data_IF_909211080986
#
_entry.id   IF_909211080986
#
_cell.length_a   1.000
_cell.length_b   1.000
_cell.length_c   1.000
_cell.angle_alpha   90.00
_cell.angle_beta   90.00
_cell.angle_gamma   90.00
#
_symmetry.space_group_name_H-M   'P 1'
#
loop_
_entity.id
_entity.type
_entity.pdbx_description
1 polymer ?
#
# COMPACT_ATOMS: atom_id res chain seq x y z
N UNK A 1 -20.04 8.42 24.12
CA UNK A 1 -20.18 7.02 24.07
C UNK A 1 -20.15 7.27 22.49
N UNK A 2 -19.05 6.71 21.51
CA UNK A 2 -19.23 6.81 20.34
C UNK A 2 -19.57 5.34 19.64
N UNK A 3 -20.31 4.96 19.12
CA UNK A 3 -21.07 4.31 18.74
C UNK A 3 -20.37 4.28 17.00
N UNK A 4 -19.20 3.10 17.26
CA UNK A 4 -18.54 2.84 15.56
C UNK A 4 -19.41 1.61 15.46
N UNK A 5 -20.48 2.19 14.23
CA UNK A 5 -20.77 1.32 13.41
C UNK A 5 -19.80 0.05 12.62
N UNK A 6 -19.64 -0.75 12.89
CA UNK A 6 -18.55 -1.31 12.23
C UNK A 6 -19.74 -1.95 11.00
N UNK A 7 -19.90 -1.16 10.18
CA UNK A 7 -20.95 -1.49 9.17
C UNK A 7 -19.99 -2.52 7.97
N UNK A 8 -20.06 -3.78 8.43
CA UNK A 8 -19.80 -5.12 7.24
C UNK A 8 -20.89 -4.94 6.21
N UNK A 9 -19.67 -3.90 4.99
CA UNK A 9 -20.51 -4.04 3.51
C UNK A 9 -20.19 -5.19 2.90
N UNK A 10 -21.31 -6.43 3.24
CA UNK A 10 -21.08 -7.57 2.54
C UNK A 10 -20.69 -7.27 1.13
N UNK A 11 -19.72 -7.55 0.65
CA UNK A 11 -19.21 -7.30 -1.20
C UNK A 11 -20.23 -8.03 -1.71
N UNK A 12 -21.17 -7.85 -2.20
CA UNK A 12 -22.03 -8.05 -3.11
C UNK A 12 -21.66 -8.66 -4.20
N UNK A 13 -21.39 -9.40 -4.61
CA UNK A 13 -20.81 -10.12 -6.18
C UNK A 13 -22.20 -10.63 -7.31
N UNK A 14 -22.78 -9.78 -7.89
CA UNK A 14 -23.53 -10.70 -8.78
C UNK A 14 -23.06 -10.96 -10.12
N UNK A 15 -23.02 -12.08 -11.17
CA UNK A 15 -22.53 -12.80 -12.00
C UNK A 15 -23.45 -12.10 -12.89
N UNK A 16 -22.70 -11.40 -14.31
CA UNK A 16 -23.59 -11.58 -15.31
C UNK A 16 -23.46 -11.91 -16.12
N UNK A 17 -22.01 -12.75 -17.19
CA UNK A 17 -21.51 -13.86 -17.18
C UNK A 17 -20.35 -14.70 -16.85
N UNK A 18 -19.81 -15.64 -17.70
CA UNK A 18 -18.69 -16.24 -16.88
C UNK A 18 -17.38 -15.01 -17.19
N UNK A 19 -17.60 -14.17 -17.98
CA UNK A 19 -16.03 -13.25 -17.28
C UNK A 19 -16.66 -11.38 -16.48
N UNK A 20 -17.51 -11.50 -16.28
CA UNK A 20 -18.08 -10.12 -16.15
C UNK A 20 -19.08 -10.40 -14.77
N UNK A 21 -18.91 -9.94 -13.73
CA UNK A 21 -19.45 -9.43 -12.42
C UNK A 21 -20.10 -7.73 -11.83
N UNK A 22 -21.39 -7.78 -11.64
CA UNK A 22 -21.34 -6.17 -10.82
C UNK A 22 -20.56 -6.86 -9.36
N UNK A 23 -19.84 -6.10 -9.05
CA UNK A 23 -19.51 -5.67 -7.12
C UNK A 23 -19.85 -4.69 -6.88
N UNK A 24 -19.92 -4.20 -5.63
CA UNK A 24 -20.18 -3.36 -5.04
C UNK A 24 -18.60 -2.52 -4.74
N UNK A 25 -18.54 -1.93 -5.31
CA UNK A 25 -16.99 -1.45 -4.56
C UNK A 25 -16.67 -0.41 -3.43
N UNK A 26 -17.66 0.32 -3.37
CA UNK A 26 -18.44 1.21 -1.94
C UNK A 26 -19.43 1.27 -1.43
N UNK A 27 -19.65 2.02 -0.53
CA UNK A 27 -21.20 2.47 -0.26
C UNK A 27 -22.07 3.04 -1.18
N UNK A 28 -21.52 3.33 -2.02
CA UNK A 28 -22.03 4.59 -3.17
C UNK A 28 -22.18 4.10 -4.68
N UNK A 29 -20.68 3.17 -4.78
CA UNK A 29 -20.75 2.37 -6.14
C UNK A 29 -21.12 0.86 -6.66
N UNK A 30 -21.75 1.11 -7.64
CA UNK A 30 -21.95 -0.74 -7.47
C UNK A 30 -21.66 -0.83 -9.42
N UNK A 31 -20.36 -1.29 -9.52
CA UNK A 31 -20.03 -1.29 -11.06
C UNK A 31 -19.25 -2.64 -11.81
N UNK A 32 -19.59 -2.79 -13.10
CA UNK A 32 -19.20 -3.82 -13.53
C UNK A 32 -17.43 -4.13 -13.45
N UNK A 33 -17.06 -5.18 -13.28
CA UNK A 33 -15.95 -5.65 -13.00
C UNK A 33 -15.16 -6.91 -14.33
N UNK A 34 -14.42 -6.81 -15.03
CA UNK A 34 -13.63 -8.26 -15.41
C UNK A 34 -13.38 -8.97 -14.35
N UNK A 35 -14.00 -10.31 -14.32
CA UNK A 35 -12.95 -10.98 -13.46
C UNK A 35 -11.41 -11.47 -13.77
N UNK A 36 -11.17 -11.28 -14.84
CA UNK A 36 -9.69 -12.05 -15.35
C UNK A 36 -9.39 -10.99 -15.16
N UNK A 37 -9.20 -9.85 -15.26
CA UNK A 37 -7.56 -8.49 -15.59
C UNK A 37 -8.23 -7.24 -14.61
N UNK A 38 -9.18 -7.41 -13.69
CA UNK A 38 -8.95 -6.38 -12.78
C UNK A 38 -9.87 -5.03 -13.24
N UNK A 39 -10.22 -4.96 -14.11
CA UNK A 39 -10.32 -4.27 -14.89
C UNK A 39 -12.27 -3.47 -14.42
N UNK A 40 -12.01 -2.51 -14.53
CA UNK A 40 -13.74 -1.64 -14.23
C UNK A 40 -14.11 -1.30 -15.48
N UNK A 41 -15.53 -1.30 -16.00
CA UNK A 41 -16.33 -0.74 -16.86
C UNK A 41 -16.35 0.73 -16.73
N UNK A 42 -16.10 1.51 -17.69
CA UNK A 42 -16.07 3.45 -17.18
C UNK A 42 -17.38 3.85 -17.21
N UNK A 43 -18.30 3.14 -18.33
CA UNK A 43 -19.70 3.41 -18.01
C UNK A 43 -20.73 2.81 -16.88
N UNK A 44 -20.09 1.89 -16.06
CA UNK A 44 -20.45 1.61 -14.82
C UNK A 44 -20.70 2.58 -13.72
N UNK A 45 -19.28 3.01 -14.03
CA UNK A 45 -18.89 3.84 -13.13
C UNK A 45 -19.45 5.52 -13.31
N UNK A 46 -20.34 5.41 -14.75
CA UNK A 46 -20.81 7.14 -14.81
C UNK A 46 -21.83 6.99 -14.53
N UNK A 47 -22.96 5.93 -14.73
CA UNK A 47 -24.17 5.28 -14.19
C UNK A 47 -24.08 5.58 -12.74
N UNK A 48 -23.51 4.75 -11.82
CA UNK A 48 -23.16 4.83 -11.04
C UNK A 48 -23.13 6.20 -9.80
N UNK A 49 -22.42 7.14 -10.59
CA UNK A 49 -22.18 9.10 -9.89
C UNK A 49 -23.64 9.42 -10.36
N UNK A 50 -24.23 9.14 -11.26
CA UNK A 50 -25.49 10.13 -11.95
C UNK A 50 -24.81 10.59 -12.60
N UNK A 51 -23.63 10.98 -13.76
CA UNK A 51 -22.68 11.80 -14.31
C UNK A 51 -24.13 12.67 -15.70
N UNK A 52 -24.14 13.32 -16.02
CA UNK A 52 -25.11 13.81 -16.98
C UNK A 52 -23.88 13.39 -18.54
N UNK A 53 -25.25 13.09 -19.06
CA UNK A 53 -24.85 11.93 -20.71
C UNK A 53 -23.84 13.37 -21.42
N UNK A 54 -23.93 14.30 -21.00
CA UNK A 54 -22.23 15.03 -21.70
C UNK A 54 -21.16 14.53 -21.55
N UNK A 55 -20.59 14.15 -20.43
CA UNK A 55 -19.98 13.69 -20.32
C UNK A 55 -19.60 11.81 -20.76
N UNK A 56 -18.68 11.77 -21.79
CA UNK A 56 -18.49 10.87 -22.10
C UNK A 56 -17.09 10.24 -21.93
N UNK A 57 -16.68 8.87 -21.61
CA UNK A 57 -15.49 8.20 -21.31
C UNK A 57 -13.90 8.91 -22.19
N UNK A 58 -14.02 9.53 -23.23
CA UNK A 58 -13.45 9.75 -24.26
C UNK A 58 -12.51 11.06 -22.91
N UNK A 59 -13.89 12.13 -22.58
CA UNK A 59 -13.44 13.48 -22.56
C UNK A 59 -12.69 13.35 -21.38
N UNK A 60 -12.61 12.01 -20.33
CA UNK A 60 -11.82 12.35 -19.25
C UNK A 60 -10.45 12.00 -19.58
N UNK A 61 -9.73 11.26 -20.81
CA UNK A 61 -9.31 10.71 -21.45
C UNK A 61 -8.11 12.13 -21.81
N UNK A 62 -8.71 13.17 -22.41
CA UNK A 62 -8.46 14.39 -23.05
C UNK A 62 -8.10 15.88 -22.00
N UNK A 63 -8.28 15.07 -20.53
CA UNK A 63 -7.92 16.16 -19.64
C UNK A 63 -6.26 15.96 -19.87
N UNK A 64 -5.32 17.02 -19.24
CA UNK A 64 -4.18 17.03 -18.55
C UNK A 64 -4.08 16.83 -17.70
N UNK A 65 -4.70 16.83 -16.58
CA UNK A 65 -4.21 16.29 -15.28
C UNK A 65 -4.31 14.53 -15.55
N UNK A 66 -5.50 14.26 -16.10
CA UNK A 66 -5.78 12.82 -16.32
C UNK A 66 -4.44 12.15 -16.86
N UNK A 67 -3.92 12.84 -17.81
CA UNK A 67 -2.56 12.80 -18.71
C UNK A 67 -1.58 12.17 -17.60
N UNK A 68 -1.35 13.05 -16.30
CA UNK A 68 -0.50 13.66 -15.99
C UNK A 68 -0.24 12.21 -15.17
N UNK A 69 -1.54 11.91 -14.49
CA UNK A 69 -1.94 11.09 -13.61
C UNK A 69 -1.18 9.34 -14.06
N UNK A 70 -1.92 9.63 -15.37
CA UNK A 70 -1.49 7.99 -15.78
C UNK A 70 -0.18 8.13 -16.41
N UNK A 71 0.87 8.89 -16.44
CA UNK A 71 2.49 8.79 -16.65
C UNK A 71 3.06 8.15 -15.32
N UNK A 72 2.19 9.25 -14.24
CA UNK A 72 2.58 8.70 -13.13
C UNK A 72 2.00 7.19 -12.40
N UNK A 73 1.20 6.53 -12.91
CA UNK A 73 0.67 5.17 -12.61
C UNK A 73 1.91 4.09 -13.18
N UNK A 74 1.93 4.35 -14.58
CA UNK A 74 2.82 4.31 -15.61
C UNK A 74 4.25 3.63 -14.97
N UNK A 75 4.86 4.92 -14.82
CA UNK A 75 6.08 5.32 -13.63
C UNK A 75 6.43 4.79 -12.49
N UNK A 76 5.46 4.28 -11.18
CA UNK A 76 4.93 3.83 -10.44
C UNK A 76 5.36 2.29 -10.65
N UNK A 77 4.61 1.62 -11.87
CA UNK A 77 4.61 0.35 -12.10
C UNK A 77 6.06 0.14 -11.95
N UNK A 78 6.75 1.07 -13.02
CA UNK A 78 7.82 0.81 -13.75
C UNK A 78 8.96 0.50 -12.57
N UNK A 79 9.19 1.38 -11.34
CA UNK A 79 9.55 1.84 -10.27
C UNK A 79 10.04 1.26 -9.02
N UNK A 80 9.17 -0.29 -8.95
CA UNK A 80 9.49 -1.24 -8.13
C UNK A 80 10.40 -2.06 -8.67
N UNK A 81 11.02 -2.10 -7.52
CA UNK A 81 12.80 -2.18 -7.60
C UNK A 81 13.56 -3.30 -7.68
N UNK A 82 14.82 -3.42 -9.17
CA UNK A 82 15.90 -4.05 -8.77
C UNK A 82 16.80 -3.10 -7.66
N UNK A 83 16.99 -3.38 -6.59
CA UNK A 83 17.75 -3.70 -5.38
C UNK A 83 18.67 -2.29 -5.50
N UNK A 84 18.04 -1.44 -4.98
CA UNK A 84 19.17 -0.75 -4.09
C UNK A 84 20.83 -0.88 -3.82
N UNK A 85 22.04 -0.68 -4.64
CA UNK A 85 22.51 -0.67 -4.18
C UNK A 85 23.28 0.56 -3.53
N UNK A 86 22.90 1.21 -2.94
CA UNK A 86 24.39 2.14 -2.56
C UNK A 86 25.73 2.26 -2.96
N UNK A 87 26.08 3.41 -3.90
CA UNK A 87 27.62 2.93 -4.63
C UNK A 87 28.50 3.30 -3.45
N UNK A 88 29.34 2.39 -2.70
CA UNK A 88 30.84 2.52 -2.03
C UNK A 88 31.59 1.62 -2.63
N UNK A 89 32.88 1.95 -3.02
CA UNK A 89 33.97 1.36 -2.57
C UNK A 89 34.31 0.26 -3.02
N UNK A 90 35.32 -0.47 -3.93
CA UNK A 90 35.86 -1.76 -4.39
C UNK A 90 35.56 -2.99 -4.83
N UNK A 91 36.27 -2.78 -6.14
CA UNK A 91 36.64 -4.22 -6.43
C UNK A 91 38.44 -4.02 -6.58
N UNK A 92 39.42 -5.34 -6.85
CA UNK A 92 38.97 -6.78 -7.61
C UNK A 92 39.09 -7.60 -6.85
N UNK A 93 38.71 -8.81 -7.16
CA UNK A 93 39.24 -9.91 -7.91
C UNK A 93 38.24 -11.62 -8.17
N UNK A 94 38.21 -11.87 -9.84
CA UNK A 94 37.87 -12.75 -10.16
C UNK A 94 38.10 -14.48 -9.34
N UNK A 95 37.52 -15.34 -10.03
CA UNK A 95 37.94 -16.33 -11.27
C UNK A 95 36.14 -16.84 -11.84
N UNK A 96 36.35 -16.91 -13.26
CA UNK A 96 35.81 -17.20 -13.96
C UNK A 96 35.11 -18.42 -13.83
N UNK A 97 33.66 -18.31 -14.54
CA UNK A 97 32.54 -19.90 -14.93
C UNK A 97 32.12 -19.44 -16.13
N UNK A 98 32.10 -20.35 -17.26
CA UNK A 98 31.93 -20.24 -18.43
C UNK A 98 31.04 -21.09 -18.28
N UNK A 99 29.13 -20.84 -19.43
CA UNK A 99 28.00 -21.34 -19.29
C UNK A 99 27.28 -20.90 -18.43
N UNK A 100 25.48 -20.12 -19.00
CA UNK A 100 25.24 -20.95 -20.12
C UNK A 100 24.52 -19.35 -21.04
N UNK A 101 24.67 -19.53 -22.35
CA UNK A 101 24.38 -18.20 -22.98
C UNK A 101 23.40 -18.35 -23.49
N UNK A 102 21.99 -19.32 -23.13
CA UNK A 102 20.85 -19.70 -23.77
C UNK A 102 20.13 -19.48 -23.32
N UNK A 103 19.94 -18.95 -22.16
CA UNK A 103 18.67 -18.88 -20.66
C UNK A 103 17.99 -17.11 -21.31
N UNK A 104 18.49 -16.52 -21.99
CA UNK A 104 18.03 -15.28 -22.40
C UNK A 104 16.84 -15.19 -23.14
N UNK A 105 15.88 -16.14 -23.60
CA UNK A 105 15.31 -16.48 -24.21
C UNK A 105 13.87 -16.44 -23.72
N UNK A 106 13.29 -16.07 -23.79
CA UNK A 106 11.39 -16.00 -23.28
C UNK A 106 11.33 -15.95 -21.41
N UNK A 107 12.39 -15.18 -20.99
CA UNK A 107 11.63 -14.20 -19.94
C UNK A 107 10.44 -13.36 -20.41
N UNK A 108 9.10 -13.71 -20.68
CA UNK A 108 8.08 -12.84 -20.82
C UNK A 108 8.30 -12.13 -19.92
N UNK A 109 8.57 -10.21 -20.31
CA UNK A 109 8.39 -9.16 -19.26
C UNK A 109 7.32 -9.69 -18.96
N UNK A 110 6.45 -9.48 -17.52
CA UNK A 110 5.31 -9.28 -16.77
C UNK A 110 4.89 -8.19 -17.84
N UNK A 111 3.73 -8.40 -18.47
CA UNK A 111 2.87 -7.14 -19.12
C UNK A 111 2.95 -6.21 -17.95
N UNK A 112 3.33 -4.92 -18.04
CA UNK A 112 2.56 -3.60 -17.02
C UNK A 112 1.42 -4.16 -17.17
N UNK A 113 0.67 -4.02 -16.04
CA UNK A 113 -0.33 -4.03 -15.95
C UNK A 113 -1.15 -3.19 -16.24
N UNK A 114 -1.97 -3.07 -18.04
CA UNK A 114 -2.95 -2.01 -18.49
C UNK A 114 -3.75 -1.50 -17.78
N UNK A 115 -3.05 0.02 -17.51
CA UNK A 115 -3.88 1.09 -17.09
C UNK A 115 -5.35 1.37 -17.16
N UNK A 116 -5.64 1.01 -18.50
CA UNK A 116 -6.99 1.37 -19.49
C UNK A 116 -7.21 0.19 -20.54
N UNK A 117 -8.41 0.32 -21.27
CA UNK A 117 -8.49 -0.64 -22.38
C UNK A 117 -9.77 -0.19 -23.26
N UNK A 118 -9.75 0.05 -24.56
CA UNK A 118 -11.09 0.13 -25.13
C UNK A 118 -11.79 -1.26 -25.72
N UNK A 119 -12.53 -2.07 -24.95
CA UNK A 119 -12.99 -3.41 -25.62
C UNK A 119 -14.50 -2.80 -26.73
N UNK A 120 -14.12 -2.38 -27.40
CA UNK A 120 -15.32 -2.41 -28.66
C UNK A 120 -16.23 -3.47 -29.43
N UNK A 121 -15.38 -4.99 -29.20
CA UNK A 121 -15.60 -6.38 -29.77
C UNK A 121 -16.72 -6.91 -28.55
N UNK A 122 -17.57 -6.17 -27.66
CA UNK A 122 -18.30 -7.11 -26.63
C UNK A 122 -19.73 -6.44 -27.06
N UNK A 123 -20.49 -7.18 -26.53
CA UNK A 123 -21.89 -7.25 -26.70
C UNK A 123 -22.36 -5.49 -26.08
N UNK A 124 -23.27 -4.93 -26.27
CA UNK A 124 -23.88 -3.56 -26.01
C UNK A 124 -24.07 -3.26 -24.91
N UNK A 125 -23.91 -4.00 -24.18
CA UNK A 125 -23.87 -3.67 -22.34
C UNK A 125 -22.92 -3.57 -21.95
N UNK A 126 -21.75 -4.42 -22.45
CA UNK A 126 -20.57 -4.25 -21.73
C UNK A 126 -19.13 -4.13 -22.42
N UNK A 127 -19.43 -3.05 -23.58
CA UNK A 127 -18.70 -2.69 -24.68
C UNK A 127 -18.35 -1.35 -23.99
N UNK A 128 -17.05 -1.14 -24.43
CA UNK A 128 -16.39 0.55 -23.91
C UNK A 128 -14.79 0.50 -23.64
N UNK A 129 -14.60 1.47 -22.38
CA UNK A 129 -13.53 1.81 -21.65
C UNK A 129 -13.68 1.06 -20.70
N UNK A 130 -12.53 0.32 -20.06
CA UNK A 130 -12.41 -0.72 -18.93
C UNK A 130 -11.04 0.42 -18.22
N UNK A 131 -11.16 0.64 -16.83
CA UNK A 131 -9.99 1.31 -16.05
C UNK A 131 -9.28 -0.04 -15.11
N UNK A 132 -8.23 0.65 -14.78
CA UNK A 132 -7.84 -0.20 -14.06
C UNK A 132 -8.88 0.29 -12.38
N UNK A 133 -8.18 -0.79 -11.31
CA UNK A 133 -8.54 -0.59 -9.98
C UNK A 133 -8.77 0.85 -9.48
N UNK A 134 -7.16 1.44 -9.57
CA UNK A 134 -6.98 2.46 -9.11
C UNK A 134 -7.50 3.81 -9.31
N UNK A 135 -7.92 3.65 -10.53
CA UNK A 135 -8.31 4.59 -11.48
C UNK A 135 -9.71 5.35 -11.30
N UNK A 136 -10.59 3.69 -10.60
CA UNK A 136 -12.09 4.03 -10.63
C UNK A 136 -12.02 5.75 -9.79
N UNK A 137 -11.59 5.35 -8.49
CA UNK A 137 -11.88 6.90 -7.56
C UNK A 137 -11.49 8.45 -8.47
N UNK A 138 -10.48 8.33 -9.16
CA UNK A 138 -10.29 9.57 -10.32
C UNK A 138 -11.42 10.16 -11.38
N UNK A 139 -11.61 8.25 -12.13
CA UNK A 139 -12.73 8.33 -12.78
C UNK A 139 -14.36 9.19 -12.26
N UNK A 140 -14.50 8.57 -10.66
CA UNK A 140 -15.94 8.85 -10.34
C UNK A 140 -15.36 10.15 -10.01
N UNK A 141 -14.47 10.96 -9.38
CA UNK A 141 -14.41 12.04 -8.97
C UNK A 141 -14.72 12.94 -10.44
N UNK A 142 -13.73 12.91 -11.25
CA UNK A 142 -14.76 13.81 -12.65
C UNK A 142 -15.87 13.54 -13.34
N UNK A 143 -16.21 12.60 -12.59
CA UNK A 143 -17.74 11.99 -13.23
C UNK A 143 -18.72 12.72 -12.65
N UNK A 144 -18.42 13.17 -11.24
CA UNK A 144 -19.34 13.64 -9.90
C UNK A 144 -18.71 14.51 -8.83
N UNK A 145 -19.10 15.73 -8.75
CA UNK A 145 -18.23 16.92 -7.47
C UNK A 145 -18.58 16.00 -6.63
N UNK A 146 -19.80 16.02 -6.23
CA UNK A 146 -20.48 15.01 -4.94
C UNK A 146 -19.79 13.57 -4.49
N UNK A 147 -19.22 12.74 -5.24
CA UNK A 147 -18.96 11.96 -5.13
C UNK A 147 -17.09 12.33 -4.63
N UNK A 148 -16.35 13.36 -5.43
CA UNK A 148 -15.29 13.71 -4.70
C UNK A 148 -15.34 14.32 -3.11
N UNK A 149 -16.21 14.95 -3.48
CA UNK A 149 -16.69 15.61 -2.05
C UNK A 149 -16.53 14.26 -1.00
N UNK A 150 -17.11 13.36 -1.27
CA UNK A 150 -17.60 12.29 -0.16
C UNK A 150 -15.86 11.49 0.05
N UNK A 151 -15.36 11.41 -1.03
CA UNK A 151 -13.99 10.45 -1.28
C UNK A 151 -12.48 11.71 -0.19
N UNK A 152 -13.38 12.79 -0.64
CA UNK A 152 -12.33 14.12 0.19
C UNK A 152 -12.26 14.17 1.73
N UNK A 153 -13.88 13.86 2.08
CA UNK A 153 -14.01 13.79 3.76
C UNK A 153 -13.73 11.89 4.23
N UNK A 154 -13.84 10.78 3.34
CA UNK A 154 -13.51 9.73 3.60
C UNK A 154 -12.23 9.13 3.80
N UNK A 155 -11.14 10.36 3.17
CA UNK A 155 -9.56 10.41 3.18
C UNK A 155 -9.48 11.23 4.58
N UNK A 156 -10.02 12.06 4.58
CA UNK A 156 -9.87 13.19 5.59
C UNK A 156 -10.24 12.03 7.53
N UNK A 157 -10.73 11.45 7.13
CA UNK A 157 -11.52 10.44 8.14
C UNK A 157 -10.18 9.37 8.20
N UNK A 158 -9.53 8.95 7.95
CA UNK A 158 -9.04 7.85 7.41
C UNK A 158 -7.35 8.74 7.85
N UNK A 159 -6.94 9.72 7.65
CA UNK A 159 -5.77 10.27 7.99
C UNK A 159 -5.87 10.51 9.66
N UNK A 160 -7.56 10.82 10.17
CA UNK A 160 -7.53 11.54 11.54
C UNK A 160 -6.98 10.09 12.01
N UNK A 161 -7.91 8.76 12.36
CA UNK A 161 -7.76 7.45 12.42
C UNK A 161 -6.20 7.26 12.88
N UNK A 162 -5.34 7.25 11.71
CA UNK A 162 -4.40 6.60 11.30
C UNK A 162 -2.66 7.96 12.64
N UNK A 163 -3.32 9.06 12.37
CA UNK A 163 -3.06 9.37 13.45
C UNK A 163 -3.52 9.68 14.70
N UNK A 164 -4.32 9.51 15.41
CA UNK A 164 -4.69 8.99 16.70
C UNK A 164 -4.17 7.43 17.13
N UNK A 165 -3.90 7.11 16.11
CA UNK A 165 -3.23 5.49 16.13
C UNK A 165 -1.83 5.55 16.68
N UNK A 166 -1.46 6.87 15.56
CA UNK A 166 0.48 6.85 15.97
C UNK A 166 0.50 7.80 17.37
N UNK A 167 -0.58 8.48 17.82
CA UNK A 167 -0.19 9.06 19.15
C UNK A 167 -0.16 8.11 20.15
N UNK A 168 -1.44 7.37 20.61
CA UNK A 168 -1.84 6.27 21.05
C UNK A 168 -0.59 5.05 21.50
N UNK A 169 0.32 4.59 20.34
CA UNK A 169 1.41 4.07 19.84
C UNK A 169 2.63 5.01 20.68
N UNK A 170 2.98 6.43 20.61
CA UNK A 170 3.62 6.87 21.62
C UNK A 170 3.20 7.27 22.94
N UNK A 171 2.37 7.07 23.39
CA UNK A 171 1.39 7.01 24.60
C UNK A 171 1.82 6.19 25.58
N UNK A 172 1.66 4.97 24.90
CA UNK A 172 2.26 3.45 25.06
C UNK A 172 3.52 3.26 25.38
N UNK A 173 4.50 3.97 24.58
CA UNK A 173 5.88 3.79 24.84
C UNK A 173 6.16 4.94 25.98
N UNK A 174 5.89 5.86 25.73
CA UNK A 174 6.17 7.26 27.37
C UNK A 174 5.88 6.17 28.46
N UNK A 175 4.73 5.65 28.74
CA UNK A 175 4.50 4.92 29.51
C UNK A 175 5.15 3.43 30.17
N UNK A 176 5.74 3.10 29.06
CA UNK A 176 6.75 1.79 29.27
C UNK A 176 8.56 2.65 29.63
N UNK A 177 8.32 3.49 29.40
CA UNK A 177 9.98 4.15 29.75
C UNK A 177 9.38 4.52 31.03
N UNK A 178 8.95 5.71 31.20
CA UNK A 178 8.11 5.94 32.95
C UNK A 178 8.20 4.82 33.47
N UNK A 179 7.59 3.10 33.41
CA UNK A 179 7.56 2.79 34.19
C UNK A 179 9.61 2.37 34.33
N UNK A 180 10.03 2.01 33.51
CA UNK A 180 11.47 1.90 33.13
C UNK A 180 12.63 2.63 34.06
N UNK A 181 12.35 3.94 34.25
CA UNK A 181 12.30 5.36 35.04
C UNK A 181 13.18 4.54 36.43
N UNK A 182 12.61 3.86 37.12
CA UNK A 182 12.72 3.51 38.81
C UNK A 182 13.89 2.70 38.28
N UNK A 183 14.54 2.46 37.67
CA UNK A 183 15.77 1.18 37.55
C UNK A 183 16.81 2.29 37.24
N UNK A 184 16.43 3.02 36.49
CA UNK A 184 17.65 4.32 36.44
C UNK A 184 17.94 4.97 37.56
N UNK A 185 19.44 5.80 37.77
CA UNK A 185 20.33 5.84 38.66
C UNK A 185 19.42 7.39 38.82
N UNK A 186 18.96 7.61 40.27
CA UNK A 186 18.20 9.04 40.38
C UNK A 186 19.14 9.99 40.19
N UNK A 187 18.26 11.06 39.37
CA UNK A 187 19.26 12.66 38.96
C UNK A 187 19.94 13.20 40.24
N UNK A 188 21.33 13.43 39.50
CA UNK A 188 22.15 13.93 40.89
C UNK A 188 22.97 12.62 41.58
N UNK A 189 22.35 11.55 41.71
CA UNK A 189 23.30 10.59 42.35
C UNK A 189 24.31 9.67 40.58
N UNK A 190 24.23 9.81 39.82
CA UNK A 190 24.62 9.58 38.27
C UNK A 190 26.64 9.17 39.08
N UNK A 191 27.23 9.92 39.98
CA UNK A 191 28.48 9.48 40.16
C UNK A 191 28.32 8.86 41.71
N UNK A 192 27.64 8.61 42.44
CA UNK A 192 27.66 7.94 43.56
C UNK A 192 27.19 6.64 43.61
N UNK A 193 28.32 5.91 43.48
CA UNK A 193 28.61 4.56 43.70
C UNK A 193 28.85 4.40 45.25
N UNK A 194 28.55 3.14 45.70
CA UNK A 194 28.61 2.19 46.78
C UNK A 194 29.14 1.10 46.69
N UNK A 195 30.90 0.73 46.69
CA UNK A 195 31.47 -0.92 46.65
C UNK A 195 31.18 -1.40 47.70
N UNK A 196 30.58 -2.65 47.61
CA UNK A 196 30.36 -3.90 48.80
C UNK A 196 31.71 -4.49 48.00
N UNK A 197 32.79 -4.52 48.51
CA UNK A 197 33.80 -5.92 48.03
C UNK A 197 34.11 -6.41 49.45
N UNK A 198 33.69 -8.06 49.53
CA UNK A 198 34.03 -9.02 49.99
C UNK A 198 35.87 -9.55 49.56
N UNK A 199 36.32 -9.72 50.78
CA UNK A 199 36.91 -10.91 49.93
C UNK A 199 37.46 -12.38 50.32
N UNK A 200 37.15 -13.18 49.21
CA UNK A 200 37.19 -14.61 50.25
C UNK A 200 38.09 -15.27 50.38
N UNK A 201 38.29 -15.76 51.54
CA UNK A 201 39.44 -16.48 51.99
C UNK A 201 39.55 -17.85 50.72
N UNK A 202 40.49 -17.84 49.96
CA UNK A 202 40.81 -18.74 48.65
C UNK A 202 41.08 -19.83 50.01
N UNK A 203 40.91 -21.16 50.01
CA UNK A 203 41.85 -22.15 50.53
C UNK A 203 43.26 -22.27 50.06
N UNK A 204 44.20 -21.83 50.87
CA UNK A 204 45.54 -22.07 50.22
C UNK A 204 45.55 -23.55 50.27
N UNK A 205 45.38 -24.25 48.88
CA UNK A 205 46.03 -25.18 48.37
C UNK A 205 47.45 -25.50 49.23
N UNK A 206 47.39 -26.32 50.06
CA UNK A 206 48.26 -27.08 50.60
C UNK A 206 49.49 -27.63 49.76
N UNK A 207 50.55 -26.67 49.59
CA UNK A 207 51.79 -27.35 48.72
C UNK A 207 51.79 -28.18 49.35
N UNK A 208 51.55 -29.75 49.14
CA UNK A 208 51.81 -31.37 49.04
C UNK A 208 53.30 -30.92 48.66
N UNK A 209 54.21 -31.14 49.48
CA UNK A 209 55.63 -31.24 49.55
C UNK A 209 55.37 -32.74 49.29
N UNK A 210 55.92 -33.35 47.81
CA UNK A 210 56.74 -34.72 48.22
C UNK A 210 57.29 -34.98 46.42
#
# INVERSE_FOLDING_TARGET
MSTTENTTTVIVHEAINEEYEYIQFNKQLRLIRSVKDDMYQMKSILTACFAPDTKKPQDWFRNQSTIELLNEAENSTTRNPVVAKTRVGEKPQSPKLYENSEEQRLREKPQSPKLYENREKLPNGLRGYYVHRLLVNNVAQWASARYSWYVCKLLDEIHRQEREELENKLEAKDKNIQKRIPRSVPKGKEKNYKYMIYTEEMENEEDRDM
#
